data_IF_771728084999
#
_entry.id   IF_771728084999
#
_cell.length_a   1.000
_cell.length_b   1.000
_cell.length_c   1.000
_cell.angle_alpha   90.00
_cell.angle_beta   90.00
_cell.angle_gamma   90.00
#
_symmetry.space_group_name_H-M   'P 1'
#
loop_
_entity.id
_entity.type
_entity.pdbx_description
1 polymer ?
#
# COMPACT_ATOMS: atom_id res chain seq x y z
N UNK A 1 20.84 26.41 -14.80
CA UNK A 1 20.50 28.18 -15.65
C UNK A 1 19.80 28.61 -13.80
N UNK A 2 19.71 29.23 -13.39
CA UNK A 2 19.32 29.96 -12.12
C UNK A 2 18.77 31.54 -12.75
N UNK A 3 17.15 31.60 -13.19
CA UNK A 3 16.92 32.79 -13.79
C UNK A 3 16.79 33.60 -12.82
N UNK A 4 17.36 34.77 -12.56
CA UNK A 4 17.20 35.91 -11.66
C UNK A 4 15.75 36.14 -11.62
N UNK A 5 15.45 36.03 -9.77
CA UNK A 5 14.01 36.23 -9.54
C UNK A 5 13.52 38.05 -9.90
N UNK A 6 12.47 38.08 -10.32
CA UNK A 6 11.79 39.33 -11.03
C UNK A 6 11.39 40.06 -9.71
N UNK A 7 11.08 41.41 -9.71
CA UNK A 7 10.38 42.15 -8.74
C UNK A 7 9.24 41.79 -7.68
N UNK A 8 8.32 40.98 -9.06
CA UNK A 8 6.95 40.37 -8.49
C UNK A 8 7.47 39.55 -7.63
N UNK A 9 8.15 37.95 -8.35
CA UNK A 9 8.93 37.18 -7.32
C UNK A 9 8.88 37.52 -5.86
N UNK A 10 9.57 38.56 -6.19
CA UNK A 10 10.49 39.34 -4.34
C UNK A 10 8.92 39.01 -3.27
N UNK A 11 8.38 40.85 -3.98
CA UNK A 11 6.96 41.17 -4.03
C UNK A 11 5.94 40.05 -2.86
N UNK A 12 5.90 38.87 -3.72
CA UNK A 12 5.16 37.35 -3.19
C UNK A 12 5.54 36.50 -2.45
N UNK A 13 7.12 36.83 -2.64
CA UNK A 13 7.81 35.87 -1.39
C UNK A 13 7.59 37.00 -0.12
N UNK A 14 7.55 38.09 -0.49
CA UNK A 14 7.59 38.87 1.04
C UNK A 14 5.86 38.49 1.92
N UNK A 15 5.41 38.87 1.02
CA UNK A 15 3.72 38.41 1.30
C UNK A 15 3.87 37.15 1.83
N UNK A 16 4.19 36.12 0.93
CA UNK A 16 4.69 34.82 2.08
C UNK A 16 4.70 34.79 3.20
N UNK A 17 6.30 35.94 3.41
CA UNK A 17 6.73 35.16 4.43
C UNK A 17 5.98 36.26 5.84
N UNK A 18 5.44 37.78 5.37
CA UNK A 18 4.66 38.02 6.58
C UNK A 18 3.27 37.61 6.93
N UNK A 19 3.10 36.56 5.57
CA UNK A 19 1.85 35.41 6.11
C UNK A 19 1.44 34.76 7.10
N UNK A 20 3.30 33.86 7.61
CA UNK A 20 3.42 33.53 8.27
C UNK A 20 4.64 33.65 9.86
N UNK A 21 4.90 35.08 9.67
CA UNK A 21 5.28 35.75 10.66
C UNK A 21 5.64 35.26 12.09
N UNK A 22 4.19 34.66 12.57
CA UNK A 22 3.84 34.45 13.81
C UNK A 22 4.20 32.86 14.13
N UNK A 23 4.48 32.14 13.03
CA UNK A 23 4.53 30.81 13.27
C UNK A 23 5.80 30.09 12.40
N UNK A 24 6.58 30.83 11.60
CA UNK A 24 8.01 31.09 11.10
C UNK A 24 8.72 31.98 11.49
N UNK A 25 9.86 31.79 12.13
CA UNK A 25 10.54 32.72 11.94
C UNK A 25 11.41 32.43 10.37
N UNK A 26 11.87 33.23 9.64
CA UNK A 26 12.44 33.13 8.39
C UNK A 26 13.92 34.00 8.70
N UNK A 27 14.89 33.27 8.19
CA UNK A 27 16.30 33.56 7.97
C UNK A 27 16.90 34.00 6.56
N UNK A 28 16.42 33.06 5.68
CA UNK A 28 17.17 32.83 4.20
C UNK A 28 15.48 32.78 3.59
N UNK A 29 15.57 33.60 2.08
CA UNK A 29 14.52 33.66 0.66
C UNK A 29 15.29 33.16 -0.32
N UNK A 30 15.11 31.92 -0.95
CA UNK A 30 15.63 31.56 -2.20
C UNK A 30 14.97 31.06 -3.14
N UNK A 31 14.92 30.96 -4.38
CA UNK A 31 13.96 30.62 -5.54
C UNK A 31 14.52 29.42 -6.33
N UNK A 32 13.80 28.57 -6.63
CA UNK A 32 14.09 27.08 -7.04
C UNK A 32 13.05 26.21 -7.73
N UNK A 33 13.16 25.03 -7.63
CA UNK A 33 12.45 24.24 -8.46
C UNK A 33 11.55 23.70 -7.12
N UNK A 34 9.91 23.63 -7.47
CA UNK A 34 9.23 22.90 -6.43
C UNK A 34 9.29 21.50 -6.64
N UNK A 35 10.27 20.91 -6.18
CA UNK A 35 10.66 19.47 -6.55
C UNK A 35 9.59 19.00 -7.56
N UNK A 36 9.55 17.38 -7.40
CA UNK A 36 9.41 16.72 -8.38
C UNK A 36 7.54 16.68 -8.74
N UNK A 37 6.90 16.96 -7.21
CA UNK A 37 5.44 17.42 -7.92
C UNK A 37 5.18 18.49 -8.34
N UNK A 38 6.25 19.80 -8.45
CA UNK A 38 5.77 20.76 -9.22
C UNK A 38 6.98 21.54 -9.96
N UNK A 39 6.64 21.73 -11.43
CA UNK A 39 7.13 21.76 -12.29
C UNK A 39 7.87 23.99 -12.58
N UNK A 40 7.00 24.32 -11.98
CA UNK A 40 7.47 25.60 -12.05
C UNK A 40 8.37 26.42 -10.80
N UNK A 41 8.34 27.54 -10.86
CA UNK A 41 9.42 28.23 -10.11
C UNK A 41 8.76 28.02 -8.54
N UNK A 42 9.19 27.87 -7.15
CA UNK A 42 8.87 27.93 -5.83
C UNK A 42 9.89 28.52 -5.17
N UNK A 43 8.96 29.28 -4.33
CA UNK A 43 10.14 30.02 -3.32
C UNK A 43 10.52 29.16 -1.92
N UNK A 44 11.35 29.33 -1.72
CA UNK A 44 11.60 28.54 -0.64
C UNK A 44 12.30 29.21 0.50
N UNK A 45 11.72 29.44 1.62
CA UNK A 45 12.21 29.90 2.97
C UNK A 45 11.85 29.22 4.12
N UNK A 46 13.55 29.66 4.60
CA UNK A 46 14.49 29.05 5.47
C UNK A 46 14.45 29.79 6.74
N UNK A 47 14.70 28.87 7.71
CA UNK A 47 14.17 29.64 9.44
C UNK A 47 13.47 27.82 10.13
N UNK A 48 12.82 28.92 11.28
CA UNK A 48 12.44 28.36 12.36
C UNK A 48 11.07 28.22 12.65
N UNK A 49 10.73 26.67 12.65
CA UNK A 49 9.26 27.05 13.54
C UNK A 49 8.94 27.55 14.79
N UNK A 50 8.25 28.46 15.53
CA UNK A 50 7.69 29.16 16.49
C UNK A 50 6.92 28.09 17.22
N UNK A 51 6.18 27.75 16.59
CA UNK A 51 5.06 26.85 17.10
C UNK A 51 5.06 25.23 16.71
N UNK A 52 3.94 24.25 17.81
CA UNK A 52 4.29 22.86 16.85
C UNK A 52 4.37 22.48 15.28
N UNK A 53 5.10 22.10 14.55
CA UNK A 53 4.80 21.46 13.41
C UNK A 53 3.53 21.30 13.01
N UNK A 54 3.41 20.45 13.80
CA UNK A 54 1.60 20.22 13.10
C UNK A 54 0.56 21.42 13.14
N UNK A 55 0.75 22.09 13.91
CA UNK A 55 -0.29 23.38 14.21
C UNK A 55 0.51 24.45 13.17
N UNK A 56 1.78 24.27 13.30
CA UNK A 56 2.18 25.62 12.15
C UNK A 56 1.77 24.87 10.56
N UNK A 57 2.00 24.14 10.47
CA UNK A 57 1.86 23.45 8.80
C UNK A 57 0.24 23.53 8.54
N UNK A 58 -0.45 23.34 9.37
CA UNK A 58 -2.43 23.69 9.62
C UNK A 58 -2.50 25.27 8.82
N UNK A 59 -1.70 26.10 10.56
CA UNK A 59 -1.67 27.67 9.65
C UNK A 59 -0.89 28.02 8.33
N UNK A 60 -0.10 27.62 7.86
CA UNK A 60 0.57 27.98 6.98
C UNK A 60 -0.17 27.33 5.46
N UNK A 61 -0.40 26.20 5.33
CA UNK A 61 -1.04 25.58 4.11
C UNK A 61 -2.64 26.43 4.08
N UNK A 62 -3.31 26.95 5.02
CA UNK A 62 -4.55 27.29 4.79
C UNK A 62 -3.59 28.60 4.21
N UNK A 63 -3.02 29.72 4.90
CA UNK A 63 -2.64 31.00 4.49
C UNK A 63 -2.40 30.95 3.03
N UNK A 64 -1.05 29.89 2.61
CA UNK A 64 -0.53 29.93 1.42
C UNK A 64 -1.60 29.74 0.25
N UNK A 65 -2.70 28.86 0.50
CA UNK A 65 -3.69 28.03 -0.53
C UNK A 65 -4.87 29.47 -0.44
N UNK A 66 -4.60 30.96 0.29
CA UNK A 66 -5.60 31.70 0.03
C UNK A 66 -4.56 32.41 -0.99
N UNK A 67 -3.32 32.19 -1.00
CA UNK A 67 -2.41 33.10 -1.79
C UNK A 67 -2.11 32.35 -3.25
N UNK A 68 -2.66 30.89 -3.43
CA UNK A 68 -3.03 30.42 -4.53
C UNK A 68 -1.75 30.01 -4.62
N UNK A 69 -1.12 29.21 -3.04
CA UNK A 69 0.12 28.30 -2.91
C UNK A 69 0.13 27.12 -2.64
N UNK A 70 0.62 26.02 -2.67
CA UNK A 70 0.64 24.96 -1.74
C UNK A 70 2.07 24.98 -1.00
N UNK A 71 2.12 24.90 0.55
CA UNK A 71 3.12 24.37 1.20
C UNK A 71 3.60 23.28 1.37
N UNK A 72 4.92 23.05 1.01
CA UNK A 72 5.52 22.08 1.52
C UNK A 72 6.81 22.12 3.05
N UNK A 73 6.30 21.40 3.92
CA UNK A 73 7.35 21.43 4.98
C UNK A 73 8.24 20.75 4.78
N UNK A 74 9.51 20.91 4.87
CA UNK A 74 10.91 19.99 4.97
C UNK A 74 11.71 20.58 5.87
N UNK A 75 12.38 19.41 6.60
CA UNK A 75 13.56 19.39 7.81
C UNK A 75 15.45 19.25 6.60
N UNK A 76 15.88 20.61 7.11
CA UNK A 76 17.09 20.53 6.54
C UNK A 76 17.89 20.30 7.68
N UNK A 77 19.54 20.38 7.38
CA UNK A 77 20.31 20.24 8.69
C UNK A 77 20.40 20.99 9.78
N UNK A 78 20.24 22.43 9.47
CA UNK A 78 19.88 23.62 10.27
C UNK A 78 19.26 24.39 10.38
N UNK A 79 17.81 23.71 10.07
CA UNK A 79 16.62 24.21 10.90
C UNK A 79 15.00 23.20 9.48
N UNK A 80 14.29 24.42 9.17
CA UNK A 80 12.93 23.53 8.09
C UNK A 80 13.31 24.61 7.43
N UNK A 81 12.39 23.98 5.96
CA UNK A 81 12.58 24.60 4.88
C UNK A 81 10.91 25.03 4.26
N UNK A 82 10.22 25.94 3.96
CA UNK A 82 8.88 26.08 3.65
C UNK A 82 9.14 26.09 2.06
N UNK A 83 8.45 25.43 1.46
CA UNK A 83 8.52 25.34 -0.15
C UNK A 83 7.20 25.61 -0.57
N UNK A 84 7.42 27.36 -0.81
CA UNK A 84 6.00 27.57 -1.39
C UNK A 84 5.80 27.47 -3.08
N UNK A 85 5.03 26.08 -3.41
CA UNK A 85 5.30 25.95 -4.57
C UNK A 85 3.81 26.73 -5.32
N UNK A 86 3.74 27.62 -6.30
CA UNK A 86 2.47 27.78 -7.23
C UNK A 86 1.84 26.69 -7.70
N UNK A 87 -0.01 27.07 -7.39
CA UNK A 87 -0.98 26.10 -8.05
C UNK A 87 -1.26 25.21 -6.52
N UNK A 88 -2.29 24.38 -6.83
CA UNK A 88 -3.35 23.05 -6.26
C UNK A 88 -2.09 22.22 -5.53
N UNK A 89 -1.78 20.96 -5.06
CA UNK A 89 -1.17 19.57 -5.18
C UNK A 89 -1.92 18.81 -5.31
N UNK A 90 -3.46 19.40 -5.22
CA UNK A 90 -4.26 18.43 -5.90
C UNK A 90 -4.75 18.41 -7.61
N UNK A 91 -4.34 17.21 -8.10
CA UNK A 91 -4.84 16.80 -9.92
C UNK A 91 -6.47 16.43 -9.89
N UNK A 92 -7.01 18.07 -10.06
CA UNK A 92 -8.40 17.44 -10.53
C UNK A 92 -8.62 16.43 -11.85
N UNK A 93 -8.22 15.50 -11.50
CA UNK A 93 -8.08 14.28 -12.69
C UNK A 93 -9.67 14.08 -12.60
N UNK A 94 -10.22 14.37 -13.83
CA UNK A 94 -11.57 13.82 -14.01
C UNK A 94 -11.82 12.33 -13.83
N UNK A 95 -12.53 11.66 -12.59
CA UNK A 95 -13.15 10.31 -12.74
C UNK A 95 -13.77 9.73 -13.20
N UNK A 96 -13.50 9.01 -14.02
CA UNK A 96 -15.05 8.71 -15.07
C UNK A 96 -15.57 6.79 -14.24
N UNK A 97 -16.11 7.29 -13.51
CA UNK A 97 -16.72 6.47 -12.23
C UNK A 97 -17.27 4.58 -12.61
N UNK A 98 -17.68 4.67 -14.02
CA UNK A 98 -17.45 3.71 -15.13
C UNK A 98 -16.70 2.89 -14.93
N UNK A 99 -15.27 3.21 -15.18
CA UNK A 99 -14.20 2.84 -15.01
C UNK A 99 -14.08 1.51 -14.31
N UNK A 100 -14.03 1.69 -13.15
CA UNK A 100 -13.61 1.40 -12.02
C UNK A 100 -14.75 -0.26 -11.47
N UNK A 101 -16.09 0.41 -11.94
CA UNK A 101 -17.37 -0.57 -11.84
C UNK A 101 -17.00 -1.87 -13.06
N UNK A 102 -16.64 -0.89 -14.53
CA UNK A 102 -16.38 -2.05 -15.35
C UNK A 102 -15.31 -2.82 -15.15
N UNK A 103 -14.04 -2.62 -14.72
CA UNK A 103 -13.05 -3.58 -13.98
C UNK A 103 -13.52 -4.36 -13.16
N UNK A 104 -14.30 -3.85 -12.21
CA UNK A 104 -14.62 -4.89 -11.05
C UNK A 104 -15.74 -6.43 -11.34
N UNK A 105 -16.65 -5.71 -12.79
CA UNK A 105 -17.80 -6.62 -13.48
C UNK A 105 -16.73 -7.91 -14.08
N UNK A 106 -15.61 -7.16 -15.17
CA UNK A 106 -14.85 -8.15 -15.34
C UNK A 106 -13.44 -9.30 -14.65
N UNK A 107 -13.56 -8.34 -13.57
CA UNK A 107 -12.77 -9.21 -12.11
C UNK A 107 -13.20 -10.04 -11.72
N UNK A 108 -14.92 -10.21 -11.52
CA UNK A 108 -15.71 -10.70 -10.76
C UNK A 108 -15.95 -12.05 -12.07
N UNK A 109 -16.03 -11.97 -13.32
CA UNK A 109 -16.10 -12.51 -14.53
C UNK A 109 -15.05 -13.97 -14.31
N UNK A 110 -13.63 -13.33 -14.49
CA UNK A 110 -12.60 -13.91 -14.51
C UNK A 110 -12.38 -14.42 -12.98
N UNK A 111 -12.60 -14.25 -11.85
CA UNK A 111 -12.02 -14.64 -10.60
C UNK A 111 -13.29 -15.94 -10.62
N UNK A 112 -14.42 -16.01 -10.74
CA UNK A 112 -15.63 -16.67 -11.04
C UNK A 112 -15.27 -17.96 -11.79
N UNK A 113 -15.02 -17.39 -12.81
CA UNK A 113 -14.46 -18.20 -14.16
C UNK A 113 -12.91 -19.27 -13.66
N UNK A 114 -12.29 -18.58 -12.94
CA UNK A 114 -10.94 -19.26 -12.53
C UNK A 114 -11.63 -19.91 -11.07
N UNK A 115 -12.17 -19.88 -9.82
CA UNK A 115 -12.72 -20.55 -9.06
C UNK A 115 -13.21 -22.15 -9.67
N UNK A 116 -14.16 -21.58 -10.73
CA UNK A 116 -15.13 -22.79 -11.15
C UNK A 116 -14.03 -23.72 -11.80
N UNK A 117 -13.06 -23.54 -12.78
CA UNK A 117 -11.67 -24.23 -13.08
C UNK A 117 -11.11 -25.03 -12.28
N UNK A 118 -11.22 -24.70 -10.21
CA UNK A 118 -10.41 -25.30 -9.44
C UNK A 118 -11.28 -26.64 -8.90
N UNK A 119 -12.63 -26.50 -9.40
CA UNK A 119 -13.82 -27.55 -8.50
C UNK A 119 -14.68 -27.69 -9.76
N UNK A 120 -14.05 -28.61 -11.04
CA UNK A 120 -15.07 -29.31 -12.04
C UNK A 120 -15.84 -30.35 -11.32
N UNK A 121 -17.25 -30.12 -12.23
CA UNK A 121 -18.40 -31.46 -11.51
C UNK A 121 -17.57 -32.83 -12.25
N UNK A 122 -18.25 -33.63 -11.09
CA UNK A 122 -17.59 -35.05 -11.98
C UNK A 122 -17.94 -35.93 -13.53
N UNK A 123 -18.19 -35.07 -14.24
CA UNK A 123 -18.41 -35.42 -15.59
C UNK A 123 -17.13 -34.26 -16.49
N UNK A 124 -16.38 -33.53 -15.78
CA UNK A 124 -15.35 -32.72 -15.96
C UNK A 124 -15.93 -31.21 -16.46
N UNK A 125 -17.17 -31.07 -16.50
CA UNK A 125 -17.51 -30.01 -16.81
C UNK A 125 -17.22 -28.78 -16.00
N UNK A 126 -17.27 -27.90 -16.44
CA UNK A 126 -16.59 -26.72 -15.82
C UNK A 126 -18.23 -25.71 -15.36
N UNK A 127 -18.60 -25.99 -14.40
CA UNK A 127 -19.94 -25.42 -13.47
C UNK A 127 -19.55 -24.05 -13.08
N UNK A 128 -20.19 -22.64 -13.52
CA UNK A 128 -20.05 -21.25 -12.77
C UNK A 128 -20.25 -21.57 -11.63
N UNK A 129 -21.50 -21.81 -11.15
CA UNK A 129 -21.87 -21.75 -9.98
C UNK A 129 -20.52 -22.16 -8.96
N UNK A 130 -19.80 -22.94 -8.89
CA UNK A 130 -18.64 -23.92 -8.52
C UNK A 130 -17.61 -22.68 -8.02
N UNK A 131 -17.74 -21.77 -9.06
CA UNK A 131 -16.64 -20.46 -8.40
C UNK A 131 -16.98 -19.84 -7.71
N UNK A 132 -18.53 -19.37 -7.69
CA UNK A 132 -18.91 -18.32 -6.29
C UNK A 132 -18.40 -18.24 -4.72
N UNK A 133 -18.15 -19.51 -4.59
CA UNK A 133 -17.60 -19.41 -2.94
C UNK A 133 -15.97 -18.99 -2.97
N UNK A 134 -15.13 -18.97 -4.17
CA UNK A 134 -13.94 -18.64 -4.25
C UNK A 134 -14.24 -17.12 -4.43
N UNK A 135 -14.68 -16.26 -5.44
CA UNK A 135 -15.22 -15.86 -6.09
C UNK A 135 -15.35 -14.56 -4.81
N UNK A 136 -16.77 -14.81 -4.56
CA UNK A 136 -17.02 -13.97 -3.22
C UNK A 136 -16.20 -13.77 -2.23
N UNK A 137 -15.63 -14.71 -1.87
CA UNK A 137 -14.42 -14.92 -0.66
C UNK A 137 -13.28 -14.07 -1.29
N UNK A 138 -12.87 -14.45 -2.47
CA UNK A 138 -11.50 -12.99 -2.31
C UNK A 138 -11.90 -11.66 -2.60
N UNK A 139 -12.93 -11.45 -3.53
CA UNK A 139 -13.22 -10.36 -3.99
C UNK A 139 -14.23 -9.31 -2.42
N UNK A 140 -14.35 -10.07 -1.66
CA UNK A 140 -14.98 -9.83 -0.03
C UNK A 140 -13.51 -9.13 0.55
N UNK A 141 -12.55 -9.86 0.33
CA UNK A 141 -10.71 -9.68 0.93
C UNK A 141 -10.16 -8.99 0.78
N UNK A 142 -10.35 -8.94 -0.81
CA UNK A 142 -9.51 -7.27 -1.96
C UNK A 142 -10.33 -6.20 -1.63
N UNK A 143 -11.69 -6.03 -1.99
CA UNK A 143 -12.83 -4.72 -1.46
C UNK A 143 -12.47 -4.28 -0.08
N UNK A 144 -12.22 -5.18 0.82
CA UNK A 144 -12.33 -4.83 2.20
C UNK A 144 -10.84 -3.93 2.36
N UNK A 145 -9.62 -4.62 2.05
CA UNK A 145 -8.44 -4.05 1.86
C UNK A 145 -8.78 -3.09 1.36
N UNK A 146 -8.88 -2.33 -0.08
CA UNK A 146 -9.10 -1.60 -0.93
C UNK A 146 -10.11 -0.45 -0.40
N UNK A 147 -11.07 -0.60 -0.49
CA UNK A 147 -11.96 0.22 1.09
C UNK A 147 -11.70 0.43 2.27
N UNK A 148 -10.50 -0.03 2.91
CA UNK A 148 -9.73 0.39 4.37
C UNK A 148 -8.85 1.33 3.67
N UNK A 149 -8.06 1.62 2.81
CA UNK A 149 -7.65 2.93 1.60
C UNK A 149 -8.07 3.89 1.90
N UNK A 150 -9.42 3.68 0.93
CA UNK A 150 -10.54 4.51 0.66
C UNK A 150 -11.33 5.38 1.62
N UNK A 151 -11.13 4.56 2.45
CA UNK A 151 -12.15 5.56 3.77
C UNK A 151 -11.22 6.06 4.89
N UNK A 152 -9.82 5.42 4.98
CA UNK A 152 -9.23 6.55 5.66
C UNK A 152 -8.59 7.50 4.97
N UNK A 153 -8.36 7.12 3.79
CA UNK A 153 -7.90 8.33 2.90
C UNK A 153 -8.98 9.48 3.06
N UNK A 154 -9.96 9.08 2.66
CA UNK A 154 -11.06 10.23 2.99
C UNK A 154 -11.43 11.15 3.95
N UNK A 155 -10.79 10.35 5.36
CA UNK A 155 -11.56 10.81 6.48
C UNK A 155 -9.57 11.71 6.84
N UNK A 156 -8.52 11.65 6.62
CA UNK A 156 -7.50 12.10 6.62
C UNK A 156 -7.70 13.05 5.33
N UNK A 157 -8.86 13.45 5.02
CA UNK A 157 -8.78 14.63 4.20
C UNK A 157 -7.74 14.64 2.14
N UNK A 158 -7.26 13.22 2.24
CA UNK A 158 -6.35 13.00 1.03
C UNK A 158 -6.67 12.50 0.20
N UNK A 159 -7.60 13.29 -1.52
CA UNK A 159 -8.61 12.65 -2.67
C UNK A 159 -7.81 11.87 -3.13
N UNK A 160 -8.68 10.47 -2.98
CA UNK A 160 -8.19 9.24 -3.76
C UNK A 160 -9.34 9.04 -4.85
N UNK A 161 -9.09 7.67 -5.06
CA UNK A 161 -10.23 6.99 -6.77
C UNK A 161 -11.10 5.99 -5.91
N UNK A 162 -12.11 5.86 -6.40
CA UNK A 162 -12.30 4.54 -5.74
C UNK A 162 -11.60 3.23 -6.42
N UNK A 163 -11.28 1.89 -5.75
CA UNK A 163 -10.86 0.70 -6.28
C UNK A 163 -11.00 0.43 -7.63
N UNK A 164 -9.89 0.32 -8.35
CA UNK A 164 -9.49 -0.62 -9.61
C UNK A 164 -8.98 -1.93 -9.42
N UNK A 165 -10.25 -3.00 -9.80
CA UNK A 165 -9.94 -4.38 -9.56
C UNK A 165 -9.05 -4.36 -10.76
N UNK A 166 -8.18 -5.50 -10.72
CA UNK A 166 -7.35 -5.76 -12.31
C UNK A 166 -7.74 -7.37 -12.24
N UNK A 167 -8.57 -7.28 -13.57
CA UNK A 167 -8.71 -8.78 -14.31
C UNK A 167 -7.37 -9.46 -14.90
N UNK A 168 -7.48 -10.44 -14.19
CA UNK A 168 -6.39 -11.90 -15.09
C UNK A 168 -7.09 -13.49 -15.03
N UNK A 169 -7.44 -13.51 -16.18
CA UNK A 169 -8.56 -14.72 -16.59
C UNK A 169 -6.74 -16.02 -16.45
N UNK A 170 -6.30 -15.51 -15.44
CA UNK A 170 -5.00 -17.02 -15.62
C UNK A 170 -5.45 -17.58 -13.99
N UNK A 171 -4.96 -18.85 -14.16
CA UNK A 171 -4.54 -19.48 -12.69
C UNK A 171 -3.38 -19.28 -11.98
N UNK A 172 -3.58 -18.76 -10.27
CA UNK A 172 -4.49 -19.31 -9.81
C UNK A 172 -5.44 -18.38 -9.37
N UNK A 173 -5.65 -16.99 -9.45
CA UNK A 173 -6.28 -16.04 -8.70
C UNK A 173 -7.23 -15.90 -9.76
N UNK A 174 -7.11 -15.73 -10.59
CA UNK A 174 -8.42 -14.56 -12.05
C UNK A 174 -8.12 -13.32 -11.05
N UNK A 175 -7.12 -12.58 -10.78
CA UNK A 175 -7.33 -11.65 -10.69
C UNK A 175 -5.65 -10.89 -10.29
N UNK A 176 -5.28 -9.74 -10.28
CA UNK A 176 -3.93 -9.40 -10.01
C UNK A 176 -3.86 -8.55 -8.68
N UNK A 177 -5.32 -8.54 -8.12
CA UNK A 177 -5.76 -7.74 -6.97
C UNK A 177 -6.08 -6.06 -7.60
N UNK A 178 -6.07 -5.46 -6.52
CA UNK A 178 -6.75 -3.91 -6.85
C UNK A 178 -5.95 -3.01 -6.43
N UNK A 179 -6.18 -1.90 -6.67
CA UNK A 179 -5.41 -0.89 -6.12
C UNK A 179 -6.67 0.50 -6.12
N UNK A 180 -6.08 1.81 -5.18
CA UNK A 180 -6.58 2.59 -4.86
C UNK A 180 -5.39 3.80 -5.69
N UNK A 181 -5.71 5.28 -6.05
CA UNK A 181 -4.96 5.71 -6.96
C UNK A 181 -5.53 7.36 -6.51
N UNK A 182 -4.10 7.55 -5.12
CA UNK A 182 -4.30 8.81 -4.28
C UNK A 182 -3.82 9.91 -5.66
N UNK A 183 -4.97 11.49 -5.88
CA UNK A 183 -4.79 12.20 -6.80
C UNK A 183 -3.67 13.31 -6.05
N UNK A 184 -3.06 12.95 -5.14
CA UNK A 184 -1.80 13.71 -4.64
C UNK A 184 -1.19 13.69 -3.31
N UNK A 185 -0.05 14.08 -2.69
CA UNK A 185 0.49 13.68 -1.55
C UNK A 185 -0.70 13.68 -0.81
N UNK A 186 -0.18 12.76 0.27
CA UNK A 186 -0.89 13.14 1.87
C UNK A 186 -0.36 14.26 2.72
N UNK A 187 -1.36 14.73 3.21
CA UNK A 187 -1.03 15.91 4.45
C UNK A 187 0.53 15.58 5.09
N UNK A 188 0.60 14.56 5.91
CA UNK A 188 1.57 14.59 6.73
C UNK A 188 2.20 12.66 7.03
N UNK A 189 3.18 12.45 7.39
CA UNK A 189 3.80 11.23 8.07
C UNK A 189 2.07 10.57 8.55
N UNK A 190 1.75 11.56 9.83
CA UNK A 190 0.46 10.72 10.53
C UNK A 190 -0.64 10.29 9.32
N UNK A 191 -1.10 10.78 8.56
CA UNK A 191 -1.71 10.69 7.57
C UNK A 191 -1.55 9.30 6.70
N UNK A 192 -0.33 9.35 5.88
CA UNK A 192 0.03 8.86 5.74
C UNK A 192 0.50 7.07 6.13
N UNK A 193 0.53 7.65 6.99
CA UNK A 193 0.33 5.79 7.97
C UNK A 193 -0.88 5.62 8.31
N UNK A 194 -2.20 6.41 8.63
CA UNK A 194 -3.57 6.24 8.66
C UNK A 194 -3.90 5.36 7.21
N UNK A 195 -3.77 6.05 6.19
CA UNK A 195 -3.96 5.15 5.18
C UNK A 195 -3.20 3.88 4.75
N UNK A 196 -1.90 3.84 4.72
CA UNK A 196 -0.97 2.80 4.64
C UNK A 196 -1.61 1.29 5.84
N UNK A 197 -1.97 1.58 6.83
CA UNK A 197 -2.60 0.60 7.59
C UNK A 197 -3.80 0.44 7.01
N UNK A 198 -4.49 0.72 7.13
CA UNK A 198 -6.03 0.75 6.83
C UNK A 198 -6.55 -0.08 6.13
N UNK A 199 -5.78 -0.83 4.27
CA UNK A 199 -5.77 -1.48 3.98
C UNK A 199 -5.52 -2.89 4.67
N UNK A 200 -4.53 -3.26 4.95
CA UNK A 200 -4.03 -4.32 5.45
C UNK A 200 -4.77 -4.97 6.56
N UNK A 201 -5.21 -4.17 7.53
CA UNK A 201 -5.64 -4.35 8.56
C UNK A 201 -7.46 -4.60 8.31
N UNK A 202 -8.21 -3.91 7.72
CA UNK A 202 -9.47 -4.20 7.02
C UNK A 202 -9.52 -5.49 6.23
N UNK A 203 -8.66 -5.87 5.30
CA UNK A 203 -7.99 -6.90 4.27
C UNK A 203 -8.16 -8.16 5.39
N UNK A 204 -7.31 -8.36 6.45
CA UNK A 204 -7.07 -9.56 7.00
C UNK A 204 -8.71 -9.46 8.47
N UNK A 205 -8.97 -8.45 8.76
CA UNK A 205 -10.34 -8.83 9.23
C UNK A 205 -11.55 -9.60 8.62
N UNK A 206 -11.50 -9.67 6.79
CA UNK A 206 -12.09 -10.37 6.02
C UNK A 206 -11.41 -11.29 5.84
N UNK A 207 -10.28 -11.60 5.88
CA UNK A 207 -9.45 -12.88 5.31
C UNK A 207 -9.12 -13.55 6.44
N UNK A 208 -9.13 -13.75 7.57
CA UNK A 208 -8.96 -14.51 8.88
C UNK A 208 -10.38 -15.49 8.98
N UNK A 209 -11.64 -14.71 9.04
CA UNK A 209 -12.83 -15.00 9.43
C UNK A 209 -12.95 -15.99 8.43
N UNK A 210 -13.30 -16.06 6.83
CA UNK A 210 -12.68 -16.40 5.56
C UNK A 210 -11.54 -17.76 5.60
N UNK A 211 -10.77 -17.28 6.12
CA UNK A 211 -9.68 -18.39 6.10
C UNK A 211 -9.98 -19.40 7.33
N UNK A 212 -10.14 -19.18 8.46
CA UNK A 212 -10.78 -20.10 9.26
C UNK A 212 -12.13 -20.73 8.50
N UNK A 213 -13.22 -20.48 8.57
CA UNK A 213 -14.59 -20.77 7.40
C UNK A 213 -14.26 -21.88 6.75
N UNK A 214 -13.29 -21.75 6.02
CA UNK A 214 -12.51 -22.20 4.68
C UNK A 214 -11.92 -23.75 5.21
N UNK A 215 -10.99 -23.46 5.92
CA UNK A 215 -10.14 -24.60 6.52
C UNK A 215 -11.17 -25.72 7.48
N UNK A 216 -12.17 -24.89 8.29
CA UNK A 216 -13.37 -25.77 8.70
C UNK A 216 -13.96 -26.60 7.86
N UNK A 217 -13.90 -26.20 6.12
CA UNK A 217 -14.53 -26.85 5.28
C UNK A 217 -13.70 -27.52 4.85
N UNK A 218 -12.41 -27.85 5.31
CA UNK A 218 -11.47 -28.24 4.34
C UNK A 218 -11.08 -29.72 5.03
N UNK A 219 -10.52 -30.96 4.47
CA UNK A 219 -9.92 -32.15 4.92
C UNK A 219 -8.55 -32.33 4.58
N UNK A 220 -8.02 -33.31 5.68
CA UNK A 220 -6.49 -33.43 5.67
C UNK A 220 -7.12 -35.18 4.70
N UNK A 221 -6.50 -34.95 3.83
CA UNK A 221 -5.44 -36.39 2.77
C UNK A 221 -4.30 -36.52 2.26
N UNK A 222 -4.18 -38.03 1.54
CA UNK A 222 -2.66 -38.27 1.57
C UNK A 222 -2.46 -37.35 0.29
N UNK A 223 -1.05 -36.45 -0.07
CA UNK A 223 -0.55 -36.22 -0.94
C UNK A 223 -0.41 -36.99 -2.05
N UNK A 224 -1.02 -36.61 -3.47
CA UNK A 224 -0.85 -36.99 -4.43
C UNK A 224 0.75 -37.20 -4.83
N UNK A 225 0.69 -38.23 -5.76
CA UNK A 225 1.84 -38.50 -6.05
C UNK A 225 2.62 -37.69 -7.62
N UNK A 226 1.65 -36.74 -7.67
CA UNK A 226 1.81 -35.66 -9.40
C UNK A 226 0.44 -34.84 -9.49
N UNK A 227 1.23 -33.36 -10.61
CA UNK A 227 -0.34 -33.08 -10.70
C UNK A 227 -1.10 -32.04 -9.72
N UNK A 228 -0.35 -31.63 -8.63
CA UNK A 228 -0.71 -30.79 -7.65
C UNK A 228 -0.29 -29.44 -7.63
N UNK A 229 -0.62 -28.33 -6.92
CA UNK A 229 -0.18 -26.96 -6.40
C UNK A 229 -0.37 -27.04 -4.65
N UNK A 230 0.60 -26.84 -4.22
CA UNK A 230 0.25 -27.05 -2.84
C UNK A 230 0.81 -25.16 -2.55
N UNK A 231 0.33 -24.96 -1.84
CA UNK A 231 -0.01 -23.18 -0.93
C UNK A 231 1.06 -23.62 -0.31
N UNK A 232 2.03 -22.13 0.01
CA UNK A 232 3.17 -21.75 1.44
C UNK A 232 2.54 -21.66 2.60
N UNK A 233 3.27 -21.82 3.77
CA UNK A 233 2.79 -21.88 5.16
C UNK A 233 3.28 -20.38 5.38
N UNK A 234 2.80 -19.13 5.59
CA UNK A 234 3.08 -18.43 6.95
C UNK A 234 2.87 -18.69 8.29
N UNK A 235 3.59 -18.29 9.11
CA UNK A 235 3.40 -18.34 10.66
C UNK A 235 1.97 -18.17 11.34
N UNK A 236 1.09 -17.66 10.55
CA UNK A 236 -0.07 -17.43 11.00
C UNK A 236 -0.77 -18.87 10.41
N UNK A 237 -0.58 -18.88 9.26
CA UNK A 237 -1.22 -19.64 7.99
C UNK A 237 -1.24 -20.82 8.92
N UNK A 238 0.45 -21.52 9.22
CA UNK A 238 0.71 -22.75 9.86
C UNK A 238 -0.06 -22.82 11.24
N UNK A 239 -0.07 -21.70 12.31
CA UNK A 239 -0.35 -21.36 13.45
C UNK A 239 -2.19 -22.15 13.31
N UNK A 240 -2.61 -21.23 12.45
CA UNK A 240 -4.37 -22.03 12.05
C UNK A 240 -4.90 -23.34 11.60
N UNK A 241 -3.52 -23.77 10.72
CA UNK A 241 -3.65 -25.19 10.68
C UNK A 241 -3.78 -26.35 11.63
N UNK A 242 -2.57 -25.83 12.72
CA UNK A 242 -2.61 -26.48 14.03
C UNK A 242 -3.74 -26.40 14.71
N UNK A 243 -4.19 -25.33 14.64
CA UNK A 243 -5.33 -24.85 15.61
C UNK A 243 -6.45 -25.73 15.64
N UNK A 244 -6.80 -25.76 14.28
CA UNK A 244 -8.08 -26.56 13.48
C UNK A 244 -7.49 -28.22 13.44
N UNK A 245 -6.45 -28.64 12.94
CA UNK A 245 -6.00 -29.90 12.39
C UNK A 245 -5.57 -30.46 13.68
N UNK A 246 -4.85 -29.80 14.72
CA UNK A 246 -4.04 -30.47 15.60
C UNK A 246 -2.76 -30.79 15.28
N UNK A 247 -2.59 -30.66 13.92
CA UNK A 247 -0.50 -30.74 13.66
C UNK A 247 -0.24 -29.73 13.01
N UNK A 248 1.02 -29.84 12.88
CA UNK A 248 1.91 -29.01 11.58
C UNK A 248 1.60 -29.78 10.13
N UNK A 249 1.07 -28.95 9.11
CA UNK A 249 0.90 -29.45 7.67
C UNK A 249 1.17 -28.99 6.93
N UNK A 250 1.79 -29.12 5.63
CA UNK A 250 2.23 -30.64 5.17
C UNK A 250 3.39 -31.79 5.95
N UNK A 251 2.63 -33.27 6.72
CA UNK A 251 3.73 -34.03 7.41
C UNK A 251 2.82 -35.41 7.24
N UNK A 252 4.09 -36.34 7.18
CA UNK A 252 3.85 -37.38 6.86
C UNK A 252 2.87 -37.87 5.66
N UNK A 253 3.38 -37.30 4.98
CA UNK A 253 2.35 -37.70 3.33
C UNK A 253 1.32 -37.11 3.51
N UNK A 254 0.64 -36.22 4.51
CA UNK A 254 -0.49 -35.76 4.35
C UNK A 254 -0.31 -34.21 4.65
N UNK A 255 -1.25 -33.95 3.59
CA UNK A 255 -1.73 -32.05 3.44
C UNK A 255 -3.33 -31.83 3.51
N UNK A 256 -3.48 -30.82 3.70
CA UNK A 256 -4.88 -30.17 3.70
C UNK A 256 -5.40 -29.96 2.26
N UNK A 257 -6.51 -30.70 2.06
CA UNK A 257 -6.93 -30.25 0.57
C UNK A 257 -8.10 -29.23 0.87
N UNK A 258 -7.75 -27.85 0.46
CA UNK A 258 -8.50 -26.70 0.67
C UNK A 258 -9.52 -26.82 0.19
N UNK A 259 -10.65 -25.94 0.65
CA UNK A 259 -11.51 -25.80 0.24
C UNK A 259 -11.46 -24.25 -0.68
N UNK A 260 -12.43 -24.10 -1.69
CA UNK A 260 -11.71 -22.54 -2.44
C UNK A 260 -12.05 -21.57 -1.85
N UNK A 261 -13.08 -21.34 -0.61
CA UNK A 261 -13.01 -20.05 0.56
C UNK A 261 -11.72 -20.62 1.13
N UNK A 262 -11.18 -21.77 1.47
CA UNK A 262 -10.30 -21.80 2.52
C UNK A 262 -8.70 -20.94 1.90
N UNK A 263 -8.65 -21.18 0.38
CA UNK A 263 -8.07 -20.97 -0.76
C UNK A 263 -8.03 -19.09 -0.81
N UNK A 264 -8.99 -18.77 -1.39
CA UNK A 264 -9.30 -17.45 -1.01
C UNK A 264 -8.93 -16.77 -0.11
N UNK A 265 -9.12 -17.18 0.99
CA UNK A 265 -8.30 -16.43 2.46
C UNK A 265 -7.30 -16.97 2.53
N UNK A 266 -6.66 -18.05 2.43
CA UNK A 266 -4.58 -17.81 2.02
C UNK A 266 -4.14 -16.90 0.76
N UNK A 267 -5.33 -16.54 -0.22
CA UNK A 267 -4.83 -15.51 -1.28
C UNK A 267 -4.88 -14.34 -0.55
N UNK A 268 -5.90 -13.93 0.02
CA UNK A 268 -5.58 -12.71 0.89
C UNK A 268 -4.50 -12.45 1.68
N UNK A 269 -4.45 -13.58 2.80
CA UNK A 269 -2.87 -13.03 3.47
C UNK A 269 -2.08 -13.70 2.83
N UNK A 270 -1.62 -13.97 1.44
CA UNK A 270 -0.83 -13.75 0.68
C UNK A 270 -0.41 -12.57 0.13
N UNK A 271 -1.62 -11.63 -0.45
CA UNK A 271 -2.20 -10.63 -1.28
C UNK A 271 -1.54 -9.40 -0.20
N UNK A 272 -2.01 -9.48 1.50
CA UNK A 272 -1.83 -8.49 1.99
C UNK A 272 -0.26 -7.95 3.01
N UNK A 273 0.52 -9.63 2.78
CA UNK A 273 1.75 -10.10 3.23
C UNK A 273 2.52 -9.26 2.20
N UNK A 274 2.19 -10.03 0.57
CA UNK A 274 3.34 -8.71 -0.14
C UNK A 274 2.97 -7.56 -0.43
N UNK A 275 1.72 -6.83 -0.03
CA UNK A 275 1.54 -5.35 0.13
C UNK A 275 2.41 -5.22 1.58
N UNK A 276 2.60 -5.74 2.75
CA UNK A 276 3.19 -5.42 3.56
C UNK A 276 4.83 -5.75 3.68
N UNK A 277 5.16 -5.98 2.88
CA UNK A 277 6.60 -6.11 2.10
C UNK A 277 7.44 -4.52 2.61
N UNK A 278 8.09 -4.29 3.08
CA UNK A 278 8.84 -3.02 3.49
C UNK A 278 9.65 -2.06 2.89
N UNK A 279 8.84 -1.77 1.27
CA UNK A 279 9.63 -1.46 0.38
C UNK A 279 9.21 -0.92 -0.90
N UNK A 280 9.67 0.68 -1.52
CA UNK A 280 8.81 1.17 -2.29
C UNK A 280 7.79 1.81 -2.47
N UNK A 281 6.49 1.81 -3.53
CA UNK A 281 5.34 1.99 -2.77
C UNK A 281 4.32 0.94 -2.18
N UNK A 282 4.55 -0.24 -1.76
CA UNK A 282 3.65 -0.73 -1.13
C UNK A 282 3.62 -0.26 0.62
N UNK A 283 2.37 -0.92 0.64
CA UNK A 283 1.79 -0.20 2.07
C UNK A 283 2.44 -0.37 3.08
N UNK A 284 3.50 -1.42 2.99
CA UNK A 284 5.14 -1.94 4.31
C UNK A 284 5.57 -0.42 3.97
N UNK A 285 5.93 0.17 2.30
CA UNK A 285 7.11 1.05 2.03
C UNK A 285 6.64 2.30 2.70
N UNK A 286 5.52 2.24 2.67
CA UNK A 286 4.47 3.48 3.09
C UNK A 286 4.65 3.96 4.57
N UNK A 287 4.59 2.47 5.34
CA UNK A 287 4.71 2.68 6.97
C UNK A 287 6.26 2.65 7.27
N UNK A 288 7.42 1.98 6.82
CA UNK A 288 8.47 2.50 7.19
C UNK A 288 9.04 3.32 6.46
N UNK A 289 8.28 4.14 5.24
CA UNK A 289 9.09 5.33 5.27
C UNK A 289 8.36 6.46 6.41
N UNK A 290 7.17 6.36 7.35
CA UNK A 290 6.91 7.14 8.49
C UNK A 290 7.51 7.08 9.38
N UNK A 291 8.65 5.85 9.49
CA UNK A 291 9.36 5.63 10.63
C UNK A 291 10.86 6.32 10.24
N UNK A 292 11.50 6.04 8.95
CA UNK A 292 12.60 6.13 9.11
C UNK A 292 12.61 7.42 7.83
N UNK A 293 11.99 8.05 7.04
CA UNK A 293 11.62 8.97 6.61
C UNK A 293 12.90 8.80 5.34
N UNK A 294 13.62 9.15 4.95
CA UNK A 294 14.48 8.98 3.41
C UNK A 294 15.24 7.86 3.58
N UNK A 295 15.96 7.20 5.00
CA UNK A 295 16.54 6.29 5.51
C UNK A 295 15.62 4.91 4.70
N UNK A 296 14.31 4.87 4.45
CA UNK A 296 13.36 4.26 3.76
C UNK A 296 13.90 3.95 2.36
N UNK A 297 14.65 4.58 2.04
CA UNK A 297 14.97 3.89 0.15
C UNK A 297 16.27 3.23 0.70
N UNK A 298 17.60 3.21 1.15
CA UNK A 298 18.43 2.35 1.95
C UNK A 298 17.83 0.99 2.22
N UNK A 299 16.79 1.14 2.94
CA UNK A 299 16.04 -0.37 3.46
C UNK A 299 15.60 -0.92 1.82
N UNK A 300 14.98 -0.62 1.38
CA UNK A 300 14.30 -0.51 0.41
C UNK A 300 15.25 -1.49 -0.81
N UNK A 301 16.80 -1.19 -0.69
CA UNK A 301 17.75 -1.68 -1.68
C UNK A 301 17.61 -2.73 -0.63
N UNK A 302 18.24 -3.15 0.09
CA UNK A 302 18.56 -4.56 1.30
C UNK A 302 17.27 -5.30 0.88
N UNK A 303 15.96 -4.33 0.81
CA UNK A 303 14.59 -5.48 0.15
C UNK A 303 14.85 -5.93 -0.88
N UNK A 304 15.12 -5.63 -2.02
CA UNK A 304 15.33 -5.95 -3.36
C UNK A 304 16.62 -7.20 -3.09
N UNK A 305 17.42 -6.92 -2.70
CA UNK A 305 18.78 -7.82 -2.20
C UNK A 305 17.89 -8.70 -2.00
N UNK A 306 17.32 -9.16 -0.88
CA UNK A 306 17.11 -10.15 0.06
C UNK A 306 15.90 -10.66 -0.93
N UNK A 307 14.97 -10.18 -2.11
CA UNK A 307 13.62 -11.25 -2.82
C UNK A 307 14.63 -11.51 -3.55
N UNK A 308 16.16 -11.08 -4.21
CA UNK A 308 16.57 -11.54 -5.15
C UNK A 308 17.10 -13.01 -4.61
N UNK A 309 17.93 -13.16 -3.76
CA UNK A 309 18.51 -14.10 -2.14
C UNK A 309 17.08 -14.97 -2.59
N UNK A 310 16.09 -15.02 -2.20
CA UNK A 310 14.82 -15.26 -1.78
C UNK A 310 14.28 -15.90 -3.20
N UNK A 311 15.14 -15.62 -4.51
CA UNK A 311 14.64 -16.09 -5.81
C UNK A 311 14.83 -17.59 -6.02
N UNK A 312 16.25 -17.98 -5.15
CA UNK A 312 16.50 -19.35 -5.37
C UNK A 312 15.82 -20.33 -4.50
N UNK A 313 14.67 -19.88 -3.60
CA UNK A 313 13.76 -20.46 -2.80
C UNK A 313 12.18 -20.61 -3.69
N UNK A 314 12.33 -19.91 -4.93
CA UNK A 314 10.75 -19.66 -5.60
C UNK A 314 11.12 -18.39 -6.44
N UNK A 315 11.05 -18.64 -7.80
CA UNK A 315 11.44 -17.89 -8.90
C UNK A 315 10.59 -16.54 -9.17
N UNK A 316 9.18 -16.43 -8.40
CA UNK A 316 8.37 -15.44 -8.43
C UNK A 316 9.08 -14.32 -8.39
N UNK A 317 9.92 -14.41 -6.96
CA UNK A 317 11.01 -13.09 -5.99
C UNK A 317 11.39 -12.71 -6.59
N UNK A 318 11.62 -12.76 -8.18
CA UNK A 318 12.78 -12.41 -9.46
C UNK A 318 11.35 -11.29 -9.82
N UNK A 319 10.28 -11.42 -9.91
CA UNK A 319 9.36 -10.74 -10.84
C UNK A 319 8.86 -9.20 -9.24
N UNK A 320 8.59 -9.99 -8.29
CA UNK A 320 8.23 -9.00 -7.04
C UNK A 320 9.78 -7.57 -6.61
N UNK A 321 11.26 -8.53 -7.05
CA UNK A 321 12.26 -7.66 -6.85
C UNK A 321 12.14 -6.74 -7.87
N UNK A 322 12.14 -7.21 -9.31
CA UNK A 322 11.68 -6.02 -10.35
C UNK A 322 10.55 -5.01 -9.76
N UNK A 323 9.44 -5.37 -9.98
CA UNK A 323 8.04 -4.87 -9.58
C UNK A 323 8.24 -3.60 -8.38
N UNK A 324 8.98 -3.98 -7.50
CA UNK A 324 9.44 -3.30 -6.07
C UNK A 324 10.33 -1.88 -6.78
N UNK A 325 11.70 -2.67 -7.35
CA UNK A 325 12.79 -1.45 -8.01
C UNK A 325 11.87 -1.07 -9.23
N UNK A 326 10.96 -0.58 -9.94
CA UNK A 326 10.49 -0.16 -10.91
C UNK A 326 9.79 1.05 -9.96
N UNK A 327 8.70 0.47 -9.12
CA UNK A 327 7.93 1.40 -8.06
C UNK A 327 9.06 2.21 -7.11
N UNK A 328 10.01 1.67 -6.56
CA UNK A 328 10.71 2.39 -5.75
C UNK A 328 10.93 3.57 -6.20
N UNK A 329 11.14 3.89 -7.37
CA UNK A 329 11.92 5.21 -8.27
C UNK A 329 11.17 6.55 -8.13
N UNK A 330 10.01 6.60 -7.51
CA UNK A 330 9.26 7.79 -6.83
C UNK A 330 8.49 6.92 -5.80
N UNK A 331 9.10 8.41 -4.57
CA UNK A 331 8.28 7.86 -3.26
C UNK A 331 7.65 9.44 -3.17
N UNK A 332 6.39 8.83 -3.34
CA UNK A 332 5.60 9.96 -2.56
C UNK A 332 5.75 10.87 -1.07
N UNK A 333 6.48 11.46 -1.08
CA UNK A 333 6.50 12.50 0.07
C UNK A 333 5.40 13.08 0.25
N UNK A 334 4.87 13.53 1.54
CA UNK A 334 3.70 14.04 2.27
C UNK A 334 4.09 15.61 2.06
N UNK A 335 3.29 16.10 2.50
CA UNK A 335 3.42 17.93 1.86
C UNK A 335 3.92 18.28 3.13
N UNK A 336 3.66 17.77 4.44
CA UNK A 336 4.86 17.70 5.99
C UNK A 336 5.27 16.74 5.75
N UNK A 337 6.89 16.79 5.79
CA UNK A 337 7.58 15.58 6.04
C UNK A 337 8.48 15.55 7.81
N UNK A 338 7.82 16.82 8.19
CA UNK A 338 8.55 17.19 9.64
C UNK A 338 7.49 16.57 10.95
N UNK A 339 6.40 16.83 10.81
CA UNK A 339 5.57 16.49 11.93
C UNK A 339 5.94 14.83 12.34
N UNK A 340 6.19 14.56 13.53
CA UNK A 340 6.55 13.10 13.85
C UNK A 340 5.55 12.33 13.90
N UNK A 341 5.27 10.91 14.01
CA UNK A 341 4.23 10.12 14.53
C UNK A 341 4.53 10.31 15.95
N UNK A 342 3.26 10.25 16.62
CA UNK A 342 3.23 10.17 18.01
C UNK A 342 3.67 8.67 18.58
N UNK A 343 3.63 8.54 19.56
CA UNK A 343 4.37 7.07 20.76
C UNK A 343 3.21 6.05 20.37
N UNK A 344 2.14 6.15 20.27
CA UNK A 344 0.99 5.55 19.59
C UNK A 344 1.51 4.87 18.09
N UNK A 345 1.49 5.98 17.10
CA UNK A 345 1.58 5.84 16.09
C UNK A 345 2.58 4.92 15.16
N UNK A 346 3.51 5.31 16.63
CA UNK A 346 4.99 4.57 16.32
C UNK A 346 5.05 2.88 16.56
N UNK A 347 4.62 2.82 17.75
CA UNK A 347 4.23 1.38 17.86
C UNK A 347 2.97 0.47 17.20
N UNK A 348 2.18 1.32 16.56
CA UNK A 348 1.39 0.49 15.62
C UNK A 348 1.99 0.39 14.46
N UNK A 349 3.06 1.23 13.72
CA UNK A 349 3.61 0.93 12.72
C UNK A 349 4.76 -0.07 12.52
N UNK A 350 5.19 -0.15 13.94
CA UNK A 350 6.27 -1.69 14.40
C UNK A 350 5.27 -2.51 14.08
N UNK A 351 4.33 -2.73 15.07
CA UNK A 351 3.26 -3.54 14.98
C UNK A 351 2.44 -4.18 13.38
N UNK A 352 2.45 -2.84 12.57
CA UNK A 352 2.41 -3.96 11.12
C UNK A 352 3.51 -4.08 11.08
N UNK A 353 4.54 -4.09 10.91
CA UNK A 353 5.87 -4.76 10.59
C UNK A 353 5.89 -6.05 11.40
N UNK A 354 5.14 -5.91 11.94
CA UNK A 354 5.43 -7.43 13.29
C UNK A 354 4.90 -8.66 12.39
N UNK A 355 3.22 -8.02 12.10
CA UNK A 355 2.20 -8.74 11.56
C UNK A 355 3.01 -9.22 9.96
N UNK A 356 3.89 -8.26 9.69
CA UNK A 356 4.42 -8.89 8.24
C UNK A 356 5.17 -9.83 8.34
N UNK A 357 5.65 -10.10 9.46
CA UNK A 357 6.50 -11.25 9.50
C UNK A 357 5.70 -12.47 10.11
N UNK A 358 4.60 -12.72 10.34
CA UNK A 358 3.31 -13.62 10.58
C UNK A 358 2.64 -14.12 9.55
N UNK A 359 3.36 -13.00 9.37
CA UNK A 359 1.48 -13.22 7.20
C UNK A 359 2.87 -13.81 5.79
N UNK A 360 4.14 -13.36 6.17
CA UNK A 360 4.77 -13.40 5.27
C UNK A 360 4.93 -14.93 4.85
N UNK A 361 5.43 -15.13 3.41
CA UNK A 361 5.13 -16.82 3.11
C UNK A 361 6.52 -16.65 1.89
N UNK A 362 7.63 -17.33 2.39
CA UNK A 362 8.74 -17.61 1.75
C UNK A 362 8.16 -17.74 0.01
N UNK A 363 7.76 -19.01 0.59
CA UNK A 363 7.84 -20.20 -0.85
C UNK A 363 6.09 -20.42 -1.10
N UNK A 364 5.44 -18.86 -1.81
CA UNK A 364 3.76 -19.02 -1.73
C UNK A 364 3.19 -20.48 -2.78
N UNK A 365 4.19 -20.54 -3.75
CA UNK A 365 3.48 -21.65 -4.64
C UNK A 365 4.28 -22.93 -5.38
N UNK A 366 4.00 -24.00 -4.78
CA UNK A 366 5.01 -25.04 -5.52
C UNK A 366 4.22 -25.85 -6.69
N UNK A 367 4.24 -26.06 -7.87
CA UNK A 367 3.84 -26.97 -8.86
C UNK A 367 4.66 -28.29 -8.61
N UNK A 368 3.83 -29.59 -8.51
CA UNK A 368 4.29 -31.14 -8.67
C UNK A 368 3.78 -31.48 -9.95
N UNK A 369 4.58 -31.87 -10.74
CA UNK A 369 4.25 -31.87 -11.87
C UNK A 369 3.83 -33.48 -12.13
#
# INVERSE_FOLDING_TARGET
>A
LTAFATATDWELAEQLRLAIADVFQTEDITFGSGGPLFHHRAIRLRGRLLVNSHEAYTLISERFRRLGFTALLRKESDGEMIVAAPGTAWERAATRPWVPALLLALTLASVIYIGASMDPAPDGSIRIWNGLPFAVSLIAILGAHELGHYFAARHVGTPVTLPYFIPMPVPPFGTMGAFIQMKGPSRDRRALLTIAMAGPLAGLVVAIPVLILGLSLSHVEPLPTRGYIMEGNSLLYAALKILLFGRFLPSDGLDVFLHPVAFAGWAGLLVTGLNLIPAGQLDGGHIVYTLLGTRSRTLTLVIILALLGLAWLWNGWLLWAFLVFLFSRTQATPLDDVTQLTPIQRLLAIGMMLLFVLIFVPVPLTVHP
#
